data_IF_205555705063
#
_entry.id   IF_205555705063
#
_cell.length_a   1.000
_cell.length_b   1.000
_cell.length_c   1.000
_cell.angle_alpha   90.00
_cell.angle_beta   90.00
_cell.angle_gamma   90.00
#
_symmetry.space_group_name_H-M   'P 1'
#
loop_
_entity.id
_entity.type
_entity.pdbx_description
1 polymer ?
#
# COMPACT_ATOMS: atom_id res chain seq x y z
N UNK A 1 -1.63 -8.85 -4.65
CA UNK A 1 -2.39 -8.52 -5.78
C UNK A 1 -2.69 -7.25 -5.92
N UNK A 2 -2.54 -6.26 -7.16
CA UNK A 2 -2.53 -5.47 -7.39
C UNK A 2 -3.70 -4.73 -7.15
N UNK A 3 -3.95 -3.19 -6.92
CA UNK A 3 -4.64 -2.03 -6.25
C UNK A 3 -4.74 -1.09 -6.97
N UNK A 4 -6.16 -0.51 -7.26
CA UNK A 4 -5.84 0.54 -8.09
C UNK A 4 -6.18 2.05 -6.82
N UNK A 5 -5.78 2.83 -7.32
CA UNK A 5 -5.44 4.40 -6.30
C UNK A 5 -7.13 4.52 -5.87
N UNK A 6 -8.46 4.93 -6.99
CA UNK A 6 -9.25 4.65 -6.22
C UNK A 6 -9.93 3.84 -5.37
N UNK A 7 -9.45 2.11 -5.39
CA UNK A 7 -9.80 1.31 -4.71
C UNK A 7 -9.30 1.62 -3.28
N UNK A 8 -7.91 2.01 -3.39
CA UNK A 8 -7.62 2.53 -1.91
C UNK A 8 -8.54 3.60 -1.19
N UNK A 9 -8.57 4.72 -1.74
CA UNK A 9 -9.64 5.99 -1.47
C UNK A 9 -10.21 5.76 -1.29
N UNK A 10 -11.32 4.19 -1.47
CA UNK A 10 -12.61 3.61 -1.28
C UNK A 10 -12.39 2.74 0.17
N UNK A 11 -11.85 2.09 0.15
CA UNK A 11 -11.27 1.21 1.33
C UNK A 11 -10.40 1.97 2.30
N UNK A 12 -9.62 2.93 2.45
CA UNK A 12 -9.12 3.44 3.33
C UNK A 12 -10.35 4.58 4.05
N UNK A 13 -10.95 4.08 5.31
CA UNK A 13 -11.52 5.52 5.87
C UNK A 13 -11.52 6.91 6.11
N UNK A 14 -11.76 8.43 5.68
CA UNK A 14 -11.55 9.16 5.45
C UNK A 14 -10.80 10.09 7.02
N UNK A 15 -11.52 9.27 8.21
CA UNK A 15 -11.08 9.55 9.11
C UNK A 15 -9.45 8.91 9.66
N UNK A 16 -8.66 8.22 8.68
CA UNK A 16 -7.65 7.19 8.73
C UNK A 16 -6.55 8.37 7.75
N UNK A 17 -7.27 9.09 6.70
CA UNK A 17 -6.37 9.99 5.31
C UNK A 17 -7.78 10.12 4.33
N UNK A 18 -7.01 11.49 4.14
CA UNK A 18 -7.16 11.91 2.92
C UNK A 18 -7.29 11.48 1.64
N UNK A 19 -7.88 11.53 0.51
CA UNK A 19 -7.22 11.17 -1.10
C UNK A 19 -5.78 11.63 -1.38
N UNK A 20 -5.29 13.18 -0.75
CA UNK A 20 -4.50 13.57 -1.13
C UNK A 20 -3.06 13.52 -0.61
N UNK A 21 -3.26 13.08 0.99
CA UNK A 21 -2.74 11.98 1.51
C UNK A 21 -1.82 10.62 1.62
N UNK A 22 -3.52 9.80 1.02
CA UNK A 22 -3.07 8.37 0.41
C UNK A 22 -2.40 8.81 -1.03
N UNK A 23 -2.24 9.71 -1.73
CA UNK A 23 -1.62 9.51 -2.70
C UNK A 23 -0.12 10.04 -2.87
N UNK A 24 -0.34 10.81 -1.93
CA UNK A 24 1.08 11.15 -1.24
C UNK A 24 2.09 9.80 -0.96
N UNK A 25 1.25 9.18 -0.19
CA UNK A 25 2.01 8.11 0.76
C UNK A 25 2.25 7.23 -0.39
N UNK A 26 0.89 7.08 -1.29
CA UNK A 26 2.07 6.00 -2.61
C UNK A 26 3.08 6.13 -3.44
N UNK A 27 3.08 7.90 -3.62
CA UNK A 27 3.79 8.48 -4.33
C UNK A 27 4.89 8.36 -3.83
N UNK A 28 5.39 8.41 -2.28
CA UNK A 28 6.70 7.86 -1.62
C UNK A 28 6.85 7.06 -1.69
N UNK A 29 6.11 5.96 -0.92
CA UNK A 29 6.12 4.34 -0.82
C UNK A 29 6.58 3.71 -2.42
N UNK A 30 6.21 4.23 -3.61
CA UNK A 30 6.83 3.98 -4.86
C UNK A 30 8.43 4.63 -4.79
N UNK A 31 8.63 5.88 -4.62
CA UNK A 31 10.27 6.06 -4.96
C UNK A 31 10.84 5.87 -3.71
N UNK A 32 10.66 5.10 -2.54
CA UNK A 32 11.61 3.78 -2.24
C UNK A 32 11.49 2.39 -2.47
N UNK A 33 10.88 2.21 -3.64
CA UNK A 33 10.39 0.73 -4.09
C UNK A 33 10.15 0.24 -3.04
N UNK A 34 9.12 0.34 -2.41
CA UNK A 34 8.07 -0.55 -1.64
C UNK A 34 7.24 -1.02 -2.39
N UNK A 35 6.78 -0.31 -3.16
CA UNK A 35 5.59 -0.01 -4.26
C UNK A 35 6.23 -0.43 -5.88
N UNK A 36 5.40 -0.82 -6.49
CA UNK A 36 5.77 -0.99 -8.40
C UNK A 36 4.19 -0.08 -8.51
N UNK A 37 4.48 0.92 -9.36
CA UNK A 37 3.07 1.46 -10.09
C UNK A 37 3.44 1.37 -11.36
N UNK A 38 2.20 0.78 -12.40
CA UNK A 38 2.18 0.21 -13.03
C UNK A 38 0.51 1.41 -14.35
N UNK A 39 0.79 1.09 -15.27
CA UNK A 39 -0.40 1.53 -15.78
C UNK A 39 -1.10 -0.01 -16.14
N UNK A 40 -2.46 -0.14 -16.35
CA UNK A 40 -3.52 -1.31 -17.06
C UNK A 40 -3.18 -0.82 -18.25
N UNK A 41 -3.49 -1.92 -19.37
CA UNK A 41 -2.91 -1.96 -20.99
C UNK A 41 -4.43 -1.62 -21.30
N UNK A 42 -5.58 -2.03 -20.94
CA UNK A 42 -6.79 -1.21 -21.52
C UNK A 42 -7.19 0.46 -21.10
N UNK A 43 -6.51 0.95 -19.90
CA UNK A 43 -7.02 1.93 -19.60
C UNK A 43 -5.44 3.02 -18.67
N UNK A 44 -4.30 3.96 -19.55
CA UNK A 44 -3.43 3.94 -19.11
C UNK A 44 -3.53 4.93 -17.48
N UNK A 45 -4.75 5.53 -18.05
CA UNK A 45 -5.18 6.67 -16.71
C UNK A 45 -5.23 5.85 -15.24
N UNK A 46 -5.34 4.56 -15.35
CA UNK A 46 -6.07 3.86 -14.28
C UNK A 46 -4.10 3.25 -14.01
N UNK A 47 -3.98 3.98 -12.79
CA UNK A 47 -2.39 3.41 -11.81
C UNK A 47 -3.06 2.04 -11.28
N UNK A 48 -2.11 1.03 -10.79
CA UNK A 48 -2.15 0.08 -9.95
C UNK A 48 -0.72 -0.14 -9.40
N UNK A 49 -1.04 -0.34 -8.06
CA UNK A 49 0.15 -0.57 -7.15
C UNK A 49 0.40 -1.74 -6.79
N UNK A 50 1.40 -2.71 -6.69
CA UNK A 50 1.68 -3.77 -6.32
C UNK A 50 3.06 -3.61 -5.14
N UNK A 51 3.03 -4.83 -4.22
CA UNK A 51 4.15 -5.24 -3.50
C UNK A 51 5.82 -5.14 -4.13
N UNK A 52 6.47 -4.82 -3.94
CA UNK A 52 7.73 -4.90 -4.35
C UNK A 52 8.12 -6.85 -4.22
N UNK A 53 8.87 -7.28 -4.64
CA UNK A 53 8.99 -8.61 -4.36
C UNK A 53 10.43 -7.84 -3.17
N UNK A 54 11.62 -6.95 -3.15
CA UNK A 54 12.23 -6.66 -2.41
C UNK A 54 11.71 -6.30 -0.89
N UNK A 55 10.30 -5.88 -1.10
CA UNK A 55 9.93 -5.18 0.42
C UNK A 55 9.11 -6.46 1.19
N UNK A 56 8.58 -7.60 0.21
CA UNK A 56 7.69 -8.43 0.61
C UNK A 56 7.80 -9.67 1.91
N UNK A 57 10.01 -9.63 2.11
CA UNK A 57 9.99 -9.93 3.42
C UNK A 57 10.11 -9.18 4.68
N UNK A 58 10.24 -7.24 4.22
CA UNK A 58 9.97 -6.98 5.63
C UNK A 58 8.82 -6.67 5.93
N UNK A 59 7.83 -6.65 4.76
CA UNK A 59 6.46 -6.65 5.42
C UNK A 59 6.05 -7.76 5.99
N UNK A 60 6.59 -9.13 6.12
CA UNK A 60 6.26 -10.54 6.29
C UNK A 60 6.79 -10.21 8.20
N UNK A 61 7.77 -9.79 8.09
CA UNK A 61 8.81 -9.74 9.49
C UNK A 61 7.90 -8.58 10.21
N UNK A 62 7.25 -7.55 9.82
CA UNK A 62 7.06 -6.77 10.53
C UNK A 62 5.20 -7.00 11.25
N UNK A 63 4.83 -7.48 9.89
CA UNK A 63 3.44 -8.31 10.82
C UNK A 63 3.91 -9.16 11.32
N UNK A 64 4.53 -10.32 11.41
CA UNK A 64 4.88 -11.06 12.61
C UNK A 64 5.42 -10.31 14.01
N UNK A 65 6.00 -9.20 14.09
CA UNK A 65 5.92 -8.35 15.22
C UNK A 65 5.05 -7.69 15.60
N UNK A 66 4.18 -7.48 15.07
CA UNK A 66 2.54 -6.65 15.27
C UNK A 66 1.85 -8.00 16.13
N UNK A 67 1.87 -8.74 15.38
CA UNK A 67 1.44 -10.28 16.25
C UNK A 67 1.46 -10.17 17.39
N UNK A 68 2.77 -10.31 17.63
CA UNK A 68 3.60 -11.02 19.12
C UNK A 68 3.25 -9.47 20.05
N UNK A 69 3.33 -8.45 19.95
CA UNK A 69 3.07 -7.14 20.56
C UNK A 69 1.93 -7.48 20.96
N UNK A 70 0.83 -7.28 20.25
CA UNK A 70 -0.85 -7.22 19.99
C UNK A 70 -1.38 -7.92 21.03
N UNK A 71 -0.33 -9.84 20.45
CA UNK A 71 -1.53 -10.91 21.69
C UNK A 71 -0.62 -10.47 23.02
N UNK A 72 0.52 -9.35 23.55
CA UNK A 72 0.56 -9.68 24.88
C UNK A 72 0.07 -8.44 25.68
N UNK A 73 -1.38 -7.70 24.79
CA UNK A 73 -1.51 -7.09 25.01
C UNK A 73 -3.39 -7.20 26.07
N UNK A 74 -3.63 -8.70 25.52
CA UNK A 74 -4.49 -9.75 26.21
C UNK A 74 -4.74 -9.21 27.80
#
# INVERSE_FOLDING_TARGET
KPISYEDLCHKIPRKIGSRSTILNSLNNAVSREYFIKESVDYDKRIKIYKLSSNFQKVMIEWINELKKVTSEIK
#
